data_IF_501146849317
#
_entry.id   IF_501146849317
#
_cell.length_a   1.000
_cell.length_b   1.000
_cell.length_c   1.000
_cell.angle_alpha   90.00
_cell.angle_beta   90.00
_cell.angle_gamma   90.00
#
_symmetry.space_group_name_H-M   'P 1'
#
loop_
_entity.id
_entity.type
_entity.pdbx_description
1 polymer ?
#
# COMPACT_ATOMS: atom_id res chain seq x y z
N UNK A 1 -8.08 8.41 -12.59
CA UNK A 1 -6.66 8.67 -11.90
C UNK A 1 -6.09 9.86 -11.21
N UNK A 2 -7.02 10.57 -11.28
CA UNK A 2 -6.71 12.10 -10.72
C UNK A 2 -7.23 11.77 -8.82
N UNK A 3 -8.10 11.05 -8.66
CA UNK A 3 -8.54 10.95 -7.38
C UNK A 3 -7.32 9.99 -6.31
N UNK A 4 -6.55 8.84 -7.00
CA UNK A 4 -5.85 8.13 -6.35
C UNK A 4 -4.62 9.13 -5.86
N UNK A 5 -4.21 9.88 -6.73
CA UNK A 5 -3.16 10.79 -6.54
C UNK A 5 -3.47 11.72 -5.27
N UNK A 6 -4.55 11.97 -5.08
CA UNK A 6 -5.05 12.76 -4.06
C UNK A 6 -4.59 11.99 -2.48
N UNK A 7 -4.33 10.87 -2.78
CA UNK A 7 -4.00 9.92 -1.30
C UNK A 7 -2.68 8.82 -1.05
N UNK A 8 -1.52 9.84 -2.12
CA UNK A 8 -0.23 9.18 -2.45
C UNK A 8 0.19 10.45 -2.83
N UNK A 9 1.78 9.80 -2.43
CA UNK A 9 3.09 10.71 -2.78
C UNK A 9 3.61 10.30 -3.95
N UNK A 10 3.49 9.02 -4.41
CA UNK A 10 3.70 8.38 -5.45
C UNK A 10 3.14 6.98 -5.67
N UNK A 11 2.22 7.09 -6.61
CA UNK A 11 1.76 6.60 -7.36
C UNK A 11 2.09 5.22 -8.36
N UNK A 12 2.18 3.99 -7.93
CA UNK A 12 2.83 2.85 -8.36
C UNK A 12 1.35 1.65 -8.82
N UNK A 13 1.81 1.05 -10.03
CA UNK A 13 1.23 -0.03 -10.56
C UNK A 13 2.24 -1.09 -10.61
N UNK A 14 1.48 -2.33 -9.98
CA UNK A 14 1.94 -3.70 -10.11
C UNK A 14 1.48 -4.54 -10.90
N UNK A 15 1.88 -5.15 -11.73
CA UNK A 15 1.77 -5.89 -12.51
C UNK A 15 2.20 -6.97 -13.07
N UNK A 16 1.79 -8.15 -13.25
CA UNK A 16 2.70 -9.58 -13.76
C UNK A 16 3.54 -9.32 -14.95
N UNK A 17 4.39 -10.37 -15.28
CA UNK A 17 4.99 -10.77 -16.67
C UNK A 17 4.14 -11.17 -17.86
N UNK A 18 2.72 -11.24 -17.35
CA UNK A 18 1.99 -11.69 -19.29
C UNK A 18 1.15 -10.39 -18.95
N UNK A 19 1.30 -9.73 -18.46
CA UNK A 19 0.63 -8.04 -19.01
C UNK A 19 1.48 -7.11 -19.77
N UNK A 20 1.47 -6.79 -21.04
CA UNK A 20 2.00 -5.21 -21.73
C UNK A 20 2.37 -4.58 -21.01
N UNK A 21 3.55 -3.75 -20.64
CA UNK A 21 3.78 -2.85 -19.90
C UNK A 21 3.37 -1.17 -20.23
N UNK A 22 3.22 -1.04 -21.80
CA UNK A 22 2.94 -0.29 -22.55
C UNK A 22 1.75 0.27 -22.64
N UNK A 23 0.51 -0.51 -21.84
CA UNK A 23 -0.84 -0.13 -21.40
C UNK A 23 -1.39 0.88 -20.56
N UNK A 24 0.00 0.98 -19.62
CA UNK A 24 0.43 1.38 -18.01
C UNK A 24 0.88 2.88 -18.01
N UNK A 25 0.25 3.78 -17.51
CA UNK A 25 0.48 5.00 -17.72
C UNK A 25 1.82 5.71 -17.65
N UNK A 26 2.50 6.28 -18.32
CA UNK A 26 4.26 6.41 -17.96
C UNK A 26 4.01 7.62 -17.10
N UNK A 27 3.12 8.37 -16.64
CA UNK A 27 3.29 8.97 -15.72
C UNK A 27 3.24 8.83 -13.88
N UNK A 28 3.21 7.21 -13.74
CA UNK A 28 2.91 6.12 -13.01
C UNK A 28 4.27 5.78 -12.64
N UNK A 29 4.59 5.16 -11.61
CA UNK A 29 5.71 3.90 -11.06
C UNK A 29 5.37 2.47 -11.57
N UNK A 30 6.07 1.76 -11.60
CA UNK A 30 5.65 0.53 -12.58
C UNK A 30 6.77 -0.34 -11.87
N UNK A 31 5.80 -1.66 -11.20
CA UNK A 31 6.51 -2.95 -10.71
C UNK A 31 5.97 -3.95 -11.08
N UNK A 32 6.94 -4.90 -11.74
CA UNK A 32 6.75 -6.51 -11.80
C UNK A 32 7.03 -7.10 -10.81
N UNK A 33 5.89 -7.98 -10.39
CA UNK A 33 5.66 -8.73 -9.28
C UNK A 33 5.33 -9.95 -10.14
N UNK A 34 5.50 -11.39 -8.61
CA UNK A 34 5.48 -12.38 -8.82
C UNK A 34 4.58 -13.00 -7.53
N UNK A 35 4.52 -14.09 -7.50
CA UNK A 35 3.55 -14.37 -6.02
C UNK A 35 4.75 -14.58 -4.86
N UNK A 36 6.19 -14.42 -5.14
CA UNK A 36 7.11 -13.84 -3.92
C UNK A 36 7.65 -12.55 -3.76
N UNK A 37 7.37 -11.57 -4.62
CA UNK A 37 8.27 -10.70 -4.85
C UNK A 37 7.99 -9.41 -5.69
N UNK A 38 8.51 -8.66 -6.12
CA UNK A 38 8.59 -7.72 -6.68
C UNK A 38 10.09 -6.47 -7.46
N UNK A 39 10.16 -6.26 -8.38
CA UNK A 39 10.92 -5.65 -9.03
C UNK A 39 10.55 -4.17 -9.32
N UNK A 40 11.16 -3.32 -9.36
CA UNK A 40 10.79 -1.73 -9.65
C UNK A 40 11.31 -1.42 -11.09
N UNK A 41 10.20 -1.27 -12.25
CA UNK A 41 10.48 -0.97 -13.13
C UNK A 41 10.99 0.70 -13.47
N UNK A 42 9.93 0.98 -13.37
CA UNK A 42 9.46 2.63 -13.30
C UNK A 42 9.32 3.74 -12.07
N UNK A 43 10.07 4.13 -11.80
CA UNK A 43 10.28 5.30 -10.34
C UNK A 43 9.16 6.03 -10.76
N UNK A 44 8.09 6.42 -9.73
CA UNK A 44 7.14 7.08 -9.94
C UNK A 44 7.21 8.68 -9.19
N UNK A 45 6.89 9.45 -10.61
CA UNK A 45 7.18 10.70 -9.74
C UNK A 45 6.55 11.41 -8.57
N UNK A 46 7.27 12.21 -7.93
CA UNK A 46 6.94 12.64 -6.40
C UNK A 46 6.21 13.78 -6.95
N UNK A 47 4.12 13.53 -6.13
CA UNK A 47 3.36 14.18 -5.78
C UNK A 47 3.22 14.61 -4.45
N UNK A 48 3.24 15.95 -3.52
CA UNK A 48 3.74 15.70 -2.53
C UNK A 48 2.50 15.96 -2.14
N UNK A 49 1.26 15.49 -0.86
CA UNK A 49 0.32 15.44 -0.59
C UNK A 49 0.10 16.65 0.83
N UNK A 50 -0.79 17.16 0.64
CA UNK A 50 -1.13 18.74 1.82
C UNK A 50 -1.24 17.43 3.07
N UNK A 51 -0.31 18.49 4.11
CA UNK A 51 -0.36 17.84 5.48
C UNK A 51 -1.23 17.38 6.01
N UNK A 52 -2.57 17.56 5.98
CA UNK A 52 -4.13 17.52 6.43
C UNK A 52 -4.62 16.38 5.83
N UNK A 53 -4.07 16.02 4.68
CA UNK A 53 -5.07 14.95 4.12
C UNK A 53 -3.48 13.49 4.36
N UNK A 54 -1.89 13.66 4.28
CA UNK A 54 -1.59 12.75 5.03
C UNK A 54 -1.84 12.60 5.96
N UNK A 55 -2.43 13.86 7.31
CA UNK A 55 -2.42 12.72 8.44
C UNK A 55 -3.63 11.93 8.59
N UNK A 56 -4.62 11.87 7.63
CA UNK A 56 -5.70 11.67 7.56
C UNK A 56 -5.57 10.15 7.04
N UNK A 57 -4.98 9.99 5.88
CA UNK A 57 -4.17 8.88 5.67
C UNK A 57 -3.71 7.81 6.69
N UNK A 58 -2.12 8.56 7.30
CA UNK A 58 -1.73 7.66 8.40
C UNK A 58 -2.53 7.03 9.30
N UNK A 59 -3.44 7.96 9.57
CA UNK A 59 -4.74 7.23 10.90
C UNK A 59 -5.61 6.00 10.44
N UNK A 60 -6.05 6.45 9.38
CA UNK A 60 -6.84 5.38 8.55
C UNK A 60 -5.73 4.22 8.36
N UNK A 61 -4.79 4.10 7.96
CA UNK A 61 -4.19 2.87 7.74
C UNK A 61 -3.32 2.55 8.85
N UNK A 62 -3.36 3.26 10.28
CA UNK A 62 -2.93 2.58 11.56
C UNK A 62 -4.17 1.93 12.27
N UNK A 63 -5.12 2.38 11.83
CA UNK A 63 -6.47 1.58 12.52
C UNK A 63 -7.23 0.58 11.63
N UNK A 64 -6.70 0.40 10.01
CA UNK A 64 -6.97 -0.90 9.41
C UNK A 64 -5.72 -1.95 10.38
N UNK A 65 -4.56 -1.77 10.30
CA UNK A 65 -3.66 -1.99 10.79
C UNK A 65 -3.72 -2.80 11.53
N UNK A 66 -4.35 -2.11 12.89
CA UNK A 66 -4.68 -2.44 14.48
C UNK A 66 -5.68 -3.28 14.37
N UNK A 67 -7.08 -3.26 13.57
CA UNK A 67 -7.97 -3.64 13.72
C UNK A 67 -7.67 -5.57 12.70
N UNK A 68 -7.04 -5.41 11.69
CA UNK A 68 -6.71 -6.75 11.06
C UNK A 68 -5.34 -7.45 12.21
N UNK A 69 -4.58 -6.97 12.78
CA UNK A 69 -3.52 -7.58 13.52
C UNK A 69 -4.42 -8.15 14.82
N UNK A 70 -5.43 -7.42 15.51
CA UNK A 70 -6.24 -8.21 16.32
C UNK A 70 -7.30 -9.04 15.75
N UNK A 71 -8.06 -8.89 14.49
CA UNK A 71 -8.44 -10.28 14.08
C UNK A 71 -7.65 -11.51 13.55
N UNK A 72 -6.24 -11.10 13.20
CA UNK A 72 -5.57 -12.18 13.48
C UNK A 72 -4.99 -13.05 14.45
N UNK A 73 -4.95 -12.38 15.44
CA UNK A 73 -4.26 -13.06 17.05
C UNK A 73 -5.43 -13.30 17.77
N UNK A 74 -6.63 -13.06 17.26
CA UNK A 74 -8.15 -14.00 17.75
C UNK A 74 -8.62 -14.95 17.00
N UNK A 75 -7.80 -14.79 15.65
CA UNK A 75 -8.20 -16.30 15.23
C UNK A 75 -7.25 -17.49 15.17
N UNK A 76 -6.25 -17.13 15.78
CA UNK A 76 -4.71 -18.18 16.00
C UNK A 76 -5.19 -18.56 17.23
N UNK A 77 -6.52 -18.40 18.31
CA UNK A 77 -6.50 -19.24 19.18
C UNK A 77 -5.77 -19.24 20.03
N UNK A 78 -4.57 -18.37 20.59
CA UNK A 78 -4.09 -17.60 22.02
C UNK A 78 -4.93 -16.55 22.63
N UNK A 79 -5.29 -16.82 24.03
CA UNK A 79 -5.46 -15.59 24.45
C UNK A 79 -5.01 -14.82 24.61
N UNK A 80 -5.59 -13.37 24.13
CA UNK A 80 -4.66 -12.01 24.75
C UNK A 80 -4.15 -12.48 26.13
N UNK A 81 -3.09 -12.38 27.08
CA UNK A 81 -3.16 -12.19 28.59
C UNK A 81 -2.44 -11.01 28.55
N UNK A 82 -2.55 -10.34 29.53
CA UNK A 82 -2.47 -8.42 29.68
C UNK A 82 -0.92 -8.59 29.90
N UNK A 83 -0.49 -9.95 30.76
CA UNK A 83 0.71 -9.76 31.37
C UNK A 83 2.43 -9.79 29.82
N UNK A 84 1.35 -10.30 28.94
CA UNK A 84 2.61 -9.98 27.48
C UNK A 84 2.96 -8.64 26.83
N UNK A 85 2.51 -7.88 27.62
CA UNK A 85 3.29 -6.23 27.23
C UNK A 85 3.90 -5.76 27.87
#
# INVERSE_FOLDING_TARGET
MAEYRLHCDRLFFATHEGVPLDIFPEECGLFLSDGYGAHMIREAPEHRMAPATRKSVTLNFSRAAAQRLMMAEWANGKPYNVDDV
#
